data_IF_733248628776
#
_entry.id   IF_733248628776
#
_cell.length_a   1.000
_cell.length_b   1.000
_cell.length_c   1.000
_cell.angle_alpha   90.00
_cell.angle_beta   90.00
_cell.angle_gamma   90.00
#
_symmetry.space_group_name_H-M   'P 1'
#
loop_
_entity.id
_entity.type
_entity.pdbx_description
1 polymer ?
#
# COMPACT_ATOMS: atom_id res chain seq x y z
N UNK A 1 32.44 -2.63 -29.47
CA UNK A 1 31.69 -2.88 -27.81
C UNK A 1 31.24 -1.44 -27.31
N UNK A 2 30.23 -0.90 -27.57
CA UNK A 2 29.79 0.29 -26.51
C UNK A 2 28.58 -0.54 -26.00
N UNK A 3 29.16 -0.71 -24.54
CA UNK A 3 28.04 -0.98 -23.74
C UNK A 3 27.15 0.31 -23.49
N UNK A 4 26.07 0.76 -23.80
CA UNK A 4 25.02 1.45 -23.87
C UNK A 4 24.37 1.46 -22.24
N UNK A 5 24.26 2.45 -21.30
CA UNK A 5 24.28 2.56 -20.42
C UNK A 5 22.90 2.15 -20.55
N UNK A 6 21.61 1.26 -20.05
CA UNK A 6 20.53 1.70 -19.96
C UNK A 6 19.79 2.59 -19.68
N UNK A 7 19.11 3.17 -20.48
CA UNK A 7 17.90 4.42 -19.87
C UNK A 7 17.66 4.08 -18.68
N UNK A 8 17.15 5.16 -18.18
CA UNK A 8 16.65 5.08 -16.87
C UNK A 8 14.98 4.69 -17.05
N UNK A 9 14.56 4.82 -18.27
CA UNK A 9 13.49 4.15 -18.18
C UNK A 9 13.31 2.67 -18.79
N UNK A 10 14.37 2.03 -19.26
CA UNK A 10 14.56 0.80 -19.49
C UNK A 10 14.91 -0.62 -18.22
N UNK A 11 15.59 0.16 -17.16
CA UNK A 11 15.77 -0.42 -16.03
C UNK A 11 14.51 -0.07 -15.18
N UNK A 12 13.60 0.85 -14.75
CA UNK A 12 12.09 1.32 -14.16
C UNK A 12 11.43 0.23 -14.96
N UNK A 13 11.60 -0.37 -16.44
CA UNK A 13 10.44 -1.26 -16.76
C UNK A 13 11.14 -2.89 -16.64
N UNK A 14 12.35 -3.17 -16.77
CA UNK A 14 12.80 -4.45 -15.81
C UNK A 14 12.70 -4.54 -14.47
N UNK A 15 12.83 -3.73 -13.97
CA UNK A 15 12.72 -3.55 -12.49
C UNK A 15 11.03 -3.59 -12.10
N UNK A 16 9.87 -2.33 -12.81
CA UNK A 16 8.66 -3.40 -12.60
C UNK A 16 7.85 -4.17 -13.41
N UNK A 17 8.72 -5.19 -13.74
CA UNK A 17 8.21 -6.37 -14.85
C UNK A 17 8.57 -7.53 -13.89
N UNK A 18 10.10 -7.59 -13.17
CA UNK A 18 10.54 -8.33 -11.97
C UNK A 18 9.39 -8.21 -10.85
N UNK A 19 9.32 -7.41 -10.26
CA UNK A 19 8.27 -7.29 -9.21
C UNK A 19 6.68 -7.60 -9.61
N UNK A 20 6.26 -7.39 -10.52
CA UNK A 20 4.70 -7.88 -11.29
C UNK A 20 4.68 -9.87 -11.31
N UNK A 21 6.19 -9.63 -11.86
CA UNK A 21 6.14 -11.25 -11.88
C UNK A 21 6.73 -11.94 -10.58
N UNK A 22 7.36 -11.44 -9.51
CA UNK A 22 7.69 -12.28 -8.52
C UNK A 22 6.53 -12.24 -7.25
N UNK A 23 5.68 -11.21 -7.54
CA UNK A 23 4.37 -10.94 -6.24
C UNK A 23 3.11 -10.34 -6.92
N UNK A 24 2.49 -10.93 -7.84
CA UNK A 24 1.31 -10.35 -8.55
C UNK A 24 0.13 -10.11 -7.25
N UNK A 25 0.09 -10.91 -6.51
CA UNK A 25 -0.76 -11.39 -5.70
C UNK A 25 -0.61 -9.83 -4.44
N UNK A 26 0.21 -9.97 -3.81
CA UNK A 26 0.61 -9.12 -2.81
C UNK A 26 0.14 -7.31 -3.48
N UNK A 27 0.79 -7.56 -4.65
CA UNK A 27 0.53 -6.14 -5.48
C UNK A 27 -0.91 -5.57 -6.10
N UNK A 28 -1.59 -6.34 -6.07
CA UNK A 28 -3.15 -6.76 -5.92
C UNK A 28 -4.05 -6.18 -4.85
N UNK A 29 -3.33 -6.90 -3.57
CA UNK A 29 -3.71 -6.49 -2.32
C UNK A 29 -3.49 -5.21 -1.47
N UNK A 30 -2.10 -4.82 -2.31
CA UNK A 30 -1.89 -3.25 -2.21
C UNK A 30 -2.40 -2.23 -2.47
N UNK A 31 -2.80 -2.50 -3.90
CA UNK A 31 -3.99 -1.77 -4.54
C UNK A 31 -4.58 -1.90 -4.10
N UNK A 32 -5.40 -2.77 -3.58
CA UNK A 32 -6.37 -2.86 -2.67
C UNK A 32 -6.58 -2.07 -1.46
N UNK A 33 -5.96 -2.38 -0.43
CA UNK A 33 -5.34 -1.51 0.99
C UNK A 33 -5.15 0.11 0.64
N UNK A 34 -4.91 0.28 -0.57
CA UNK A 34 -3.74 1.86 -1.10
C UNK A 34 -5.56 2.44 -1.37
N UNK A 35 -6.23 1.97 -2.10
CA UNK A 35 -7.52 1.93 -2.58
C UNK A 35 -8.29 2.83 -1.15
N UNK A 36 -8.63 1.79 -0.29
CA UNK A 36 -9.52 1.78 0.94
C UNK A 36 -9.10 2.61 2.30
N UNK A 37 -7.89 2.59 2.26
CA UNK A 37 -6.79 3.66 3.54
C UNK A 37 -7.24 5.03 2.81
N UNK A 38 -6.86 5.30 1.07
CA UNK A 38 -6.84 6.70 0.55
C UNK A 38 -8.08 7.10 0.20
N UNK A 39 -8.97 6.15 0.53
CA UNK A 39 -10.65 6.59 0.22
C UNK A 39 -11.12 7.02 2.26
N UNK A 40 -10.59 6.56 2.82
CA UNK A 40 -11.08 7.20 4.53
C UNK A 40 -11.18 8.30 4.88
N UNK A 41 -9.82 9.06 4.23
CA UNK A 41 -10.13 10.82 5.05
C UNK A 41 -11.20 11.30 4.39
N UNK A 42 -11.68 11.16 2.75
CA UNK A 42 -12.52 11.90 2.02
C UNK A 42 -13.92 11.11 2.80
N UNK A 43 -14.33 10.10 3.07
CA UNK A 43 -15.46 9.58 3.74
C UNK A 43 -15.68 10.25 5.45
N UNK A 44 -13.99 10.53 5.95
CA UNK A 44 -14.49 11.17 7.23
C UNK A 44 -14.75 12.48 7.45
N UNK A 45 -13.96 13.42 6.31
CA UNK A 45 -14.66 14.14 6.33
C UNK A 45 -16.21 14.38 5.62
N UNK A 46 -16.74 13.39 5.11
CA UNK A 46 -18.40 13.77 4.47
C UNK A 46 -18.87 13.75 5.89
N UNK A 47 -18.75 12.75 7.01
CA UNK A 47 -19.60 12.73 8.16
C UNK A 47 -19.28 13.34 9.30
N UNK A 48 -18.12 13.60 9.17
CA UNK A 48 -17.77 15.42 9.76
C UNK A 48 -18.76 15.87 9.24
N UNK A 49 -18.87 16.47 8.54
CA UNK A 49 -19.70 17.80 7.62
C UNK A 49 -21.29 17.01 8.33
N UNK A 50 -21.68 15.80 7.91
CA UNK A 50 -23.22 15.59 8.32
C UNK A 50 -23.20 15.85 9.71
N UNK A 51 -22.13 15.59 10.85
CA UNK A 51 -22.25 15.75 12.01
C UNK A 51 -22.61 16.98 12.39
N UNK A 52 -21.80 18.26 11.39
CA UNK A 52 -21.73 19.70 12.01
C UNK A 52 -22.76 20.05 11.33
N UNK A 53 -23.37 20.02 10.88
CA UNK A 53 -24.56 20.14 9.54
C UNK A 53 -25.99 19.82 10.93
N UNK A 54 -26.08 18.94 11.38
CA UNK A 54 -26.91 18.21 11.91
C UNK A 54 -27.11 19.19 13.27
N UNK A 55 -26.09 18.89 14.04
CA UNK A 55 -25.86 19.75 15.18
C UNK A 55 -26.10 21.24 15.15
N UNK A 56 -25.74 21.61 14.15
CA UNK A 56 -25.95 23.26 14.22
C UNK A 56 -27.20 23.23 13.76
N UNK A 57 -28.25 22.15 13.19
CA UNK A 57 -29.52 22.24 13.03
C UNK A 57 -30.27 22.77 14.06
N UNK A 58 -29.69 21.32 15.01
CA UNK A 58 -30.17 21.72 16.06
C UNK A 58 -30.12 22.45 16.79
N UNK A 59 -29.09 23.34 17.36
CA UNK A 59 -28.81 24.11 18.20
C UNK A 59 -29.84 25.54 17.84
N UNK A 60 -30.00 25.84 16.11
CA UNK A 60 -30.88 26.85 15.65
C UNK A 60 -32.40 26.40 16.61
N UNK A 61 -32.33 25.25 16.73
CA UNK A 61 -33.95 24.99 17.42
C UNK A 61 -33.99 25.33 18.86
N UNK A 62 -33.26 25.53 19.39
CA UNK A 62 -33.18 26.30 21.11
C UNK A 62 -33.81 25.09 21.53
N UNK A 63 -33.41 24.19 22.25
CA UNK A 63 -33.55 22.54 22.67
C UNK A 63 -33.33 22.57 23.90
N UNK A 64 -33.88 22.24 25.24
CA UNK A 64 -33.57 22.54 26.41
C UNK A 64 -33.19 20.92 27.12
N UNK A 65 -33.29 20.15 25.95
CA UNK A 65 -33.24 18.23 26.47
C UNK A 65 -31.70 18.29 26.07
N UNK A 66 -31.27 17.44 27.14
CA UNK A 66 -30.11 16.92 27.50
C UNK A 66 -29.29 15.75 25.77
N UNK A 67 -28.29 16.42 25.74
CA UNK A 67 -27.48 16.63 24.50
C UNK A 67 -27.18 14.65 24.49
N UNK A 68 -27.17 13.79 25.15
CA UNK A 68 -27.20 12.59 24.40
C UNK A 68 -28.35 11.52 24.18
N UNK A 69 -29.56 12.43 24.95
CA UNK A 69 -30.89 12.46 24.26
C UNK A 69 -31.49 12.67 22.84
N UNK A 70 -30.88 13.67 22.60
CA UNK A 70 -30.91 14.34 21.19
C UNK A 70 -30.34 13.51 20.10
N UNK A 71 -28.71 13.31 20.63
CA UNK A 71 -28.06 12.27 19.89
C UNK A 71 -28.82 10.93 19.38
N UNK A 72 -29.75 10.34 20.29
CA UNK A 72 -30.35 9.19 20.59
C UNK A 72 -31.88 9.25 19.55
N UNK A 73 -32.18 9.96 19.29
CA UNK A 73 -33.62 10.31 18.77
C UNK A 73 -33.23 11.28 17.35
N UNK A 74 -32.17 11.53 17.01
CA UNK A 74 -31.60 11.97 15.54
C UNK A 74 -30.96 10.61 15.21
N UNK A 75 -31.57 9.78 13.96
CA UNK A 75 -30.95 8.46 13.43
C UNK A 75 -29.88 8.84 12.27
N UNK A 76 -30.08 10.00 11.74
CA UNK A 76 -28.77 10.53 11.08
C UNK A 76 -27.74 10.93 11.68
N UNK A 77 -27.72 11.57 12.54
CA UNK A 77 -26.45 12.39 13.44
C UNK A 77 -25.62 10.70 14.45
N UNK A 78 -27.00 9.80 14.95
CA UNK A 78 -26.07 8.47 15.45
C UNK A 78 -25.61 7.93 14.60
N UNK A 79 -26.05 7.31 13.03
CA UNK A 79 -25.38 7.07 12.30
C UNK A 79 -24.38 7.39 11.63
N UNK A 80 -23.91 8.48 11.58
CA UNK A 80 -22.91 9.74 11.27
C UNK A 80 -21.88 9.57 12.03
N UNK A 81 -21.75 9.55 13.58
CA UNK A 81 -21.36 9.10 14.57
C UNK A 81 -20.69 7.72 14.63
N UNK A 82 -21.74 7.24 14.79
CA UNK A 82 -21.65 5.71 14.67
C UNK A 82 -20.56 4.94 13.05
N UNK A 83 -21.14 5.36 12.02
CA UNK A 83 -19.96 5.32 11.00
C UNK A 83 -18.58 6.08 10.91
N UNK A 84 -18.77 7.12 11.38
CA UNK A 84 -16.94 7.50 12.03
C UNK A 84 -16.25 6.75 13.01
N UNK A 85 -16.95 6.32 13.98
CA UNK A 85 -16.16 5.29 14.93
C UNK A 85 -15.88 4.26 14.26
N UNK A 86 -16.97 3.43 13.48
CA UNK A 86 -16.47 2.12 12.58
C UNK A 86 -15.37 2.38 11.58
N UNK A 87 -15.30 3.71 10.81
CA UNK A 87 -14.54 3.93 9.92
C UNK A 87 -13.22 4.29 10.64
N UNK A 88 -12.80 4.72 11.86
CA UNK A 88 -11.04 4.59 12.51
C UNK A 88 -11.17 3.28 12.90
N UNK A 89 -11.94 2.97 13.49
CA UNK A 89 -11.84 1.15 13.75
C UNK A 89 -11.23 0.21 12.44
N UNK A 90 -12.23 0.35 11.82
CA UNK A 90 -11.50 0.03 10.52
C UNK A 90 -10.24 0.16 9.67
N UNK A 91 -10.17 1.68 9.83
CA UNK A 91 -8.90 2.20 9.22
C UNK A 91 -7.33 1.85 9.72
N UNK A 92 -7.43 1.98 11.38
CA UNK A 92 -6.03 1.68 12.26
C UNK A 92 -5.66 0.38 11.72
N UNK A 93 -6.37 -0.78 11.32
CA UNK A 93 -5.72 -2.07 11.34
C UNK A 93 -5.37 -2.18 9.74
N UNK A 94 -5.48 -1.64 8.74
CA UNK A 94 -5.60 -1.37 7.90
C UNK A 94 -3.51 -0.91 7.30
N UNK A 95 -3.47 -0.14 7.96
CA UNK A 95 -2.33 0.65 8.39
C UNK A 95 -0.82 -0.76 8.27
N UNK A 96 -1.48 -1.61 9.79
CA UNK A 96 -0.85 -3.01 10.39
C UNK A 96 -0.88 -3.81 8.50
N UNK A 97 -1.78 -4.40 8.40
CA UNK A 97 -2.11 -5.00 7.24
C UNK A 97 -1.17 -5.08 5.91
N UNK A 98 -1.29 -3.67 6.08
CA UNK A 98 -0.24 -2.57 4.69
C UNK A 98 1.32 -2.85 4.78
N UNK A 99 1.48 -2.61 5.90
CA UNK A 99 3.08 -2.81 6.21
C UNK A 99 3.15 -4.30 6.16
N UNK A 100 2.56 -5.12 6.62
CA UNK A 100 2.83 -6.83 6.66
C UNK A 100 2.91 -7.58 4.83
N UNK A 101 2.00 -6.47 4.27
CA UNK A 101 1.65 -7.36 2.71
C UNK A 101 3.16 -6.64 1.88
N UNK A 102 3.96 -4.78 2.20
CA UNK A 102 4.79 -5.12 1.79
C UNK A 102 5.93 -5.52 2.27
N UNK A 103 5.82 -5.79 3.48
CA UNK A 103 6.84 -6.79 3.90
C UNK A 103 7.17 -8.30 3.08
N UNK A 104 6.06 -8.59 3.22
CA UNK A 104 6.14 -9.53 2.22
C UNK A 104 6.14 -9.96 0.74
N UNK A 105 5.61 -8.91 0.47
CA UNK A 105 6.11 -8.06 -1.03
C UNK A 105 7.75 -8.20 -1.30
N UNK A 106 8.34 -7.90 -0.63
CA UNK A 106 9.68 -7.32 -0.78
C UNK A 106 10.14 -8.72 -0.56
N UNK A 107 10.44 -9.42 0.15
CA UNK A 107 10.47 -10.46 0.85
C UNK A 107 10.45 -11.85 -0.41
N UNK A 108 9.52 -11.76 -0.83
CA UNK A 108 9.08 -12.36 -2.72
C UNK A 108 10.00 -11.97 -3.33
N UNK A 109 10.44 -10.52 -3.73
CA UNK A 109 11.07 -9.93 -4.71
C UNK A 109 12.44 -10.41 -4.64
N UNK A 110 12.73 -10.18 -3.27
CA UNK A 110 13.98 -10.23 -2.67
C UNK A 110 14.52 -11.70 -3.23
N UNK A 111 13.71 -12.79 -2.67
CA UNK A 111 14.33 -14.23 -2.84
C UNK A 111 14.34 -14.31 -4.50
N UNK A 112 12.85 -13.94 -5.19
CA UNK A 112 13.15 -14.05 -6.80
C UNK A 112 13.73 -13.36 -7.19
N UNK A 113 14.52 -12.42 -6.80
CA UNK A 113 15.73 -11.73 -7.40
C UNK A 113 17.17 -12.79 -7.08
N UNK A 114 17.21 -13.03 -5.91
CA UNK A 114 18.16 -13.85 -5.11
C UNK A 114 18.10 -15.67 -5.88
N UNK A 115 17.27 -15.85 -6.38
CA UNK A 115 17.16 -17.02 -6.77
C UNK A 115 17.47 -16.96 -8.87
N UNK A 116 17.16 -15.90 -9.01
CA UNK A 116 17.77 -15.57 -10.46
C UNK A 116 19.48 -15.60 -10.63
N UNK A 117 19.84 -14.85 -9.40
CA UNK A 117 21.14 -14.81 -9.56
C UNK A 117 22.12 -15.74 -9.14
N UNK A 118 21.58 -16.46 -8.65
CA UNK A 118 21.90 -17.95 -8.25
C UNK A 118 21.74 -18.92 -9.42
N UNK A 119 20.87 -19.28 -10.00
CA UNK A 119 20.68 -19.83 -11.17
C UNK A 119 21.87 -19.73 -12.20
N UNK A 120 21.84 -18.15 -12.45
CA UNK A 120 22.91 -17.71 -13.46
C UNK A 120 24.38 -17.98 -12.86
N UNK A 121 24.87 -17.94 -11.80
CA UNK A 121 25.78 -18.39 -11.08
C UNK A 121 25.90 -19.75 -11.53
N UNK A 122 24.96 -21.03 -11.21
CA UNK A 122 25.10 -21.76 -11.48
C UNK A 122 25.34 -22.51 -13.07
N UNK A 123 24.76 -21.95 -13.45
CA UNK A 123 24.33 -22.55 -15.00
C UNK A 123 25.71 -21.53 -15.83
N UNK A 124 27.04 -20.93 -15.05
CA UNK A 124 28.24 -20.74 -15.90
C UNK A 124 28.73 -22.08 -16.04
N UNK A 125 28.89 -21.87 -17.47
CA UNK A 125 29.65 -22.72 -18.01
C UNK A 125 30.97 -23.08 -17.86
N UNK A 126 31.66 -21.86 -17.44
CA UNK A 126 33.24 -21.47 -17.11
C UNK A 126 33.51 -21.34 -15.90
N UNK A 127 34.31 -21.87 -14.66
CA UNK A 127 34.80 -21.51 -13.42
C UNK A 127 35.98 -20.32 -13.11
N UNK A 128 36.49 -20.12 -15.05
CA UNK A 128 37.53 -19.20 -14.70
C UNK A 128 37.20 -17.94 -14.42
N UNK A 129 36.10 -17.50 -14.49
CA UNK A 129 35.16 -16.25 -14.43
C UNK A 129 35.24 -15.77 -12.91
N UNK A 130 35.39 -16.59 -11.76
CA UNK A 130 35.29 -16.32 -10.32
C UNK A 130 36.37 -16.50 -10.34
N UNK A 131 37.79 -17.09 -10.95
CA UNK A 131 39.51 -16.72 -10.56
C UNK A 131 39.88 -15.66 -10.97
N UNK A 132 39.13 -14.71 -11.81
CA UNK A 132 39.54 -13.06 -12.54
C UNK A 132 38.54 -12.49 -11.49
N UNK A 133 39.77 -11.34 -10.64
CA UNK A 133 38.57 -10.57 -10.40
C UNK A 133 38.33 -9.69 -11.26
N UNK A 134 38.26 -9.30 -12.61
CA UNK A 134 38.02 -7.98 -13.56
C UNK A 134 36.76 -8.95 -14.51
N UNK A 135 36.51 -10.40 -14.36
CA UNK A 135 35.25 -10.78 -14.47
C UNK A 135 34.13 -10.92 -13.85
N UNK A 136 34.12 -10.58 -12.43
CA UNK A 136 33.15 -10.40 -11.92
C UNK A 136 31.86 -9.22 -11.76
N UNK A 137 32.67 -8.34 -12.64
CA UNK A 137 31.72 -7.28 -12.98
C UNK A 137 30.67 -7.62 -13.99
N UNK A 138 30.52 -8.92 -14.76
CA UNK A 138 29.76 -9.69 -15.70
C UNK A 138 28.71 -10.06 -15.44
N UNK A 139 28.82 -10.40 -13.87
CA UNK A 139 27.27 -10.41 -12.60
C UNK A 139 26.62 -9.03 -12.46
N UNK A 140 26.27 -8.91 -13.64
CA UNK A 140 25.34 -7.77 -13.81
C UNK A 140 23.73 -8.39 -14.40
N UNK A 141 22.79 -8.09 -13.41
CA UNK A 141 21.48 -8.38 -13.65
C UNK A 141 21.34 -7.80 -15.06
N UNK A 142 21.30 -8.64 -16.33
CA UNK A 142 20.92 -8.18 -17.17
C UNK A 142 19.23 -8.47 -17.29
#
# INVERSE_FOLDING_TARGET
>A
MPTSKPSLFQTFRRSLLLVIQSASTELRTLIFLTLISGSSPAISLFLNKIIIDQISHLLGKFTTVSSLALILQEPLLLGSIGGLILLNLLTEPINGITNFVFSSLRDRVQGFAQGIVLNKVANFTDIALFETPELLNLVQLA
#
